data_IF_904337327422
#
_entry.id   IF_904337327422
#
_cell.length_a   1.000
_cell.length_b   1.000
_cell.length_c   1.000
_cell.angle_alpha   90.00
_cell.angle_beta   90.00
_cell.angle_gamma   90.00
#
_symmetry.space_group_name_H-M   'P 1'
#
loop_
_entity.id
_entity.type
_entity.pdbx_description
1 polymer ?
#
# COMPACT_ATOMS: atom_id res chain seq x y z
N UNK A 1 -9.48 3.65 14.47
CA UNK A 1 -8.49 4.59 14.06
C UNK A 1 -7.75 4.71 15.28
N UNK A 2 -6.01 4.48 15.10
CA UNK A 2 -5.08 4.35 16.39
C UNK A 2 -4.80 5.93 16.55
N UNK A 3 -5.13 6.31 17.83
CA UNK A 3 -4.29 8.04 18.19
C UNK A 3 -3.54 7.72 19.42
N UNK A 4 -2.99 8.95 19.07
CA UNK A 4 -1.67 9.00 20.02
C UNK A 4 -0.89 10.19 19.66
N UNK A 5 -0.18 10.00 20.86
CA UNK A 5 1.08 11.48 20.74
C UNK A 5 2.33 11.03 19.71
N UNK A 6 2.92 11.83 19.06
CA UNK A 6 4.16 11.28 18.28
C UNK A 6 4.84 10.56 19.34
N UNK A 7 5.64 9.38 18.54
CA UNK A 7 6.51 8.10 20.01
C UNK A 7 5.81 7.33 20.48
N UNK A 8 4.35 7.76 20.27
CA UNK A 8 3.87 7.03 21.18
C UNK A 8 3.54 5.20 20.61
N UNK A 9 4.05 4.93 19.71
CA UNK A 9 4.55 3.88 18.99
C UNK A 9 3.25 3.22 18.04
N UNK A 10 2.24 4.11 17.44
CA UNK A 10 1.27 4.03 16.71
C UNK A 10 1.77 3.29 15.15
N UNK A 11 3.22 3.51 14.92
CA UNK A 11 3.97 2.97 13.22
C UNK A 11 4.27 2.12 14.01
N UNK A 12 5.39 1.70 14.74
CA UNK A 12 5.35 0.12 15.50
C UNK A 12 4.40 -0.47 15.29
N UNK A 13 3.20 -0.53 16.05
CA UNK A 13 2.09 -1.07 15.92
C UNK A 13 1.52 -2.03 14.88
N UNK A 14 1.22 -0.50 13.58
CA UNK A 14 0.88 -0.95 12.38
C UNK A 14 2.11 -2.10 12.12
N UNK A 15 3.42 -1.38 11.76
CA UNK A 15 4.33 -2.53 11.58
C UNK A 15 4.34 -4.09 12.26
N UNK A 16 3.90 -4.16 13.38
CA UNK A 16 4.39 -5.41 13.86
C UNK A 16 2.58 -6.35 13.43
N UNK A 17 1.85 -5.71 12.90
CA UNK A 17 0.12 -6.33 12.77
C UNK A 17 0.68 -7.10 10.87
N UNK A 18 1.18 -6.46 10.35
CA UNK A 18 2.44 -7.34 9.24
C UNK A 18 3.62 -7.86 9.06
N UNK A 19 4.08 -7.98 10.45
CA UNK A 19 5.31 -8.58 10.34
C UNK A 19 6.42 -8.17 10.14
N UNK A 20 6.38 -6.53 9.60
CA UNK A 20 7.18 -5.18 8.76
C UNK A 20 8.08 -5.00 9.82
N UNK A 21 8.14 -5.23 11.47
CA UNK A 21 9.27 -4.79 12.32
C UNK A 21 11.50 -5.46 11.83
N UNK A 22 11.94 -4.54 12.27
CA UNK A 22 12.89 -5.31 11.72
C UNK A 22 13.41 -6.47 12.54
N UNK A 23 14.37 -7.18 12.08
CA UNK A 23 15.12 -8.39 12.86
C UNK A 23 14.87 -8.77 14.31
N UNK A 24 16.00 -7.37 14.34
CA UNK A 24 16.53 -6.89 15.95
C UNK A 24 15.12 -6.49 17.09
N UNK A 25 13.82 -6.73 16.08
CA UNK A 25 13.01 -6.31 17.22
C UNK A 25 12.05 -7.91 17.53
N UNK A 26 11.98 -7.92 19.15
CA UNK A 26 11.14 -9.30 19.68
C UNK A 26 9.68 -9.01 19.70
N UNK A 27 9.12 -10.13 18.95
CA UNK A 27 7.70 -9.57 18.96
C UNK A 27 7.04 -10.68 20.09
N UNK A 28 6.24 -10.39 20.75
CA UNK A 28 5.18 -11.65 21.56
C UNK A 28 4.12 -11.30 21.74
N UNK A 29 3.09 -12.12 21.82
CA UNK A 29 1.62 -12.50 21.50
C UNK A 29 1.30 -12.75 20.16
N UNK A 30 -0.11 -12.87 19.55
CA UNK A 30 -0.72 -13.19 18.27
C UNK A 30 -1.57 -11.93 17.65
N UNK A 31 -1.19 -12.31 16.30
CA UNK A 31 -1.97 -11.39 15.18
C UNK A 31 -2.89 -12.13 14.87
N UNK A 32 -4.10 -12.34 14.73
CA UNK A 32 -4.90 -12.78 13.52
C UNK A 32 -5.11 -11.87 12.44
N UNK A 33 -5.59 -12.12 11.48
CA UNK A 33 -6.12 -11.63 9.94
C UNK A 33 -6.98 -12.61 9.69
N UNK A 34 -8.11 -12.08 9.56
CA UNK A 34 -9.36 -12.31 8.57
C UNK A 34 -8.58 -12.62 6.82
N UNK A 35 -8.95 -13.62 6.00
CA UNK A 35 -8.89 -13.50 4.80
C UNK A 35 -10.05 -12.86 3.97
N UNK A 36 -9.82 -12.11 3.20
CA UNK A 36 -10.62 -11.48 2.28
C UNK A 36 -12.50 -11.78 2.59
N UNK A 37 -12.72 -13.19 2.60
CA UNK A 37 -13.20 -14.10 2.07
C UNK A 37 -13.99 -14.47 3.54
N UNK A 38 -13.06 -13.88 4.89
CA UNK A 38 -13.39 -14.07 6.11
C UNK A 38 -13.78 -15.79 6.45
N UNK A 39 -13.56 -16.84 5.53
CA UNK A 39 -13.44 -17.94 5.41
C UNK A 39 -12.56 -18.12 6.44
N UNK A 40 -11.02 -17.86 6.98
CA UNK A 40 -9.76 -18.53 7.10
C UNK A 40 -9.40 -17.28 7.82
N UNK A 41 -8.84 -17.75 9.12
CA UNK A 41 -8.04 -16.81 10.14
C UNK A 41 -6.48 -17.25 9.51
N UNK A 42 -5.59 -16.17 9.67
CA UNK A 42 -4.25 -16.18 9.27
C UNK A 42 -3.27 -15.93 10.29
N UNK A 43 -2.84 -16.70 11.41
CA UNK A 43 -1.86 -16.14 12.72
C UNK A 43 -0.31 -15.21 11.84
N UNK A 44 -0.64 -14.47 11.82
CA UNK A 44 0.55 -13.68 11.18
C UNK A 44 1.92 -13.34 11.72
N UNK A 45 2.13 -13.59 12.94
CA UNK A 45 3.49 -13.96 13.31
C UNK A 45 3.95 -15.41 13.41
N UNK A 46 3.41 -16.12 13.50
CA UNK A 46 4.08 -17.37 12.66
C UNK A 46 4.33 -17.75 11.24
N UNK A 47 3.90 -16.71 10.58
CA UNK A 47 3.73 -16.81 9.05
C UNK A 47 5.12 -16.45 8.94
N UNK A 48 5.92 -17.16 7.78
CA UNK A 48 7.73 -17.22 7.02
C UNK A 48 7.64 -17.19 5.71
N UNK A 49 8.07 -16.88 5.38
CA UNK A 49 9.39 -16.91 3.71
C UNK A 49 7.64 -16.45 2.67
N UNK A 50 7.35 -17.96 1.93
CA UNK A 50 5.96 -17.20 0.74
C UNK A 50 5.18 -16.82 1.67
N UNK A 51 4.42 -17.89 2.26
CA UNK A 51 3.26 -17.63 2.91
C UNK A 51 3.43 -16.01 3.68
N UNK A 52 4.41 -15.20 3.95
CA UNK A 52 4.09 -13.77 4.59
C UNK A 52 4.92 -12.90 3.37
N UNK A 53 4.61 -13.20 2.35
CA UNK A 53 5.16 -12.91 1.35
C UNK A 53 3.81 -12.44 0.28
N UNK A 54 2.79 -13.20 0.67
CA UNK A 54 1.40 -13.86 -0.54
C UNK A 54 0.40 -12.87 0.90
N UNK A 55 0.56 -13.22 2.07
CA UNK A 55 -0.31 -12.14 3.19
C UNK A 55 -0.05 -10.81 2.67
N UNK A 56 1.21 -10.58 2.38
CA UNK A 56 1.87 -9.01 2.10
C UNK A 56 1.52 -8.41 0.83
N UNK A 57 0.21 -7.49 0.82
CA UNK A 57 -0.61 -6.96 -0.30
C UNK A 57 -1.44 -7.81 -1.20
N UNK A 58 -1.85 -8.93 -0.59
CA UNK A 58 -3.12 -9.65 -0.85
C UNK A 58 -4.31 -9.26 -0.06
N UNK A 59 -3.35 -9.64 1.34
CA UNK A 59 -4.53 -9.67 2.26
C UNK A 59 -4.11 -8.23 2.87
N UNK A 60 -3.67 -7.94 3.06
CA UNK A 60 -2.88 -6.44 4.04
C UNK A 60 -2.06 -6.06 3.46
N UNK A 61 -2.09 -4.49 3.09
CA UNK A 61 -1.18 -4.01 2.57
C UNK A 61 -1.01 -2.37 3.45
N UNK A 62 0.04 -1.78 3.22
CA UNK A 62 0.64 -0.54 4.00
C UNK A 62 0.73 0.40 3.35
N UNK A 63 0.81 1.73 3.60
CA UNK A 63 0.75 2.82 2.99
C UNK A 63 1.29 3.56 4.11
N UNK A 64 2.68 4.26 3.59
CA UNK A 64 3.97 4.74 4.56
C UNK A 64 3.66 6.42 4.58
N UNK A 65 4.23 7.04 5.69
CA UNK A 65 4.14 8.24 5.64
C UNK A 65 4.36 9.04 4.60
N UNK A 66 6.27 8.34 4.41
CA UNK A 66 6.67 9.24 3.17
C UNK A 66 7.17 9.08 2.01
N UNK A 67 6.02 9.47 0.85
CA UNK A 67 5.97 8.50 -0.74
C UNK A 67 7.67 8.95 -1.10
N UNK A 68 8.31 9.32 -1.00
CA UNK A 68 10.00 9.59 -1.39
C UNK A 68 10.39 8.66 -1.05
N UNK A 69 10.16 7.86 0.20
CA UNK A 69 10.95 6.60 0.88
C UNK A 69 10.93 5.20 0.28
N UNK A 70 9.91 5.03 0.30
CA UNK A 70 8.84 4.02 -1.13
C UNK A 70 9.21 3.98 -2.13
N UNK A 71 9.07 5.10 -3.17
CA UNK A 71 9.34 5.17 -4.68
C UNK A 71 11.03 5.34 -4.71
N UNK A 72 10.60 4.53 -5.81
CA UNK A 72 12.18 4.22 -6.27
C UNK A 72 12.65 4.71 -7.65
N UNK A 73 13.36 6.34 -6.93
CA UNK A 73 13.63 7.17 -8.13
C UNK A 73 14.07 6.92 -9.44
N UNK A 74 14.80 5.34 -9.72
CA UNK A 74 15.59 4.72 -10.87
C UNK A 74 14.47 4.03 -11.90
N UNK A 75 13.32 3.81 -10.98
CA UNK A 75 12.39 2.88 -12.02
C UNK A 75 11.05 3.71 -12.30
N UNK A 76 10.31 3.74 -13.44
CA UNK A 76 9.01 4.15 -13.82
C UNK A 76 8.02 3.61 -12.64
N UNK A 77 6.78 4.79 -12.44
CA UNK A 77 5.51 4.09 -11.54
C UNK A 77 5.03 2.77 -12.04
N UNK A 78 4.85 2.65 -13.47
CA UNK A 78 4.41 1.86 -13.26
C UNK A 78 5.05 0.30 -13.29
N UNK A 79 6.31 0.19 -13.68
CA UNK A 79 7.42 -0.86 -13.09
C UNK A 79 7.03 -0.94 -11.60
N UNK A 80 7.39 0.01 -10.74
CA UNK A 80 6.75 -0.53 -9.60
C UNK A 80 5.48 -0.86 -8.89
N UNK A 81 4.30 -0.48 -9.68
CA UNK A 81 2.98 -0.71 -9.59
C UNK A 81 2.95 -2.00 -10.03
N UNK A 82 3.74 -2.60 -10.94
CA UNK A 82 3.60 -3.90 -11.50
C UNK A 82 4.13 -4.62 -11.23
N UNK A 83 5.33 -4.26 -10.25
CA UNK A 83 6.31 -5.31 -9.09
C UNK A 83 5.52 -6.14 -8.04
N UNK A 84 4.42 -5.71 -7.65
CA UNK A 84 3.26 -5.89 -7.06
C UNK A 84 3.11 -7.11 -7.16
N UNK A 85 2.21 -7.22 -8.27
CA UNK A 85 1.06 -7.90 -9.41
C UNK A 85 2.25 -9.03 -9.59
N UNK A 86 3.49 -8.67 -9.94
CA UNK A 86 4.26 -9.87 -10.68
C UNK A 86 4.25 -10.91 -9.60
N UNK A 87 4.93 -10.11 -7.97
CA UNK A 87 5.47 -11.02 -6.91
C UNK A 87 4.18 -11.60 -6.45
N UNK A 88 3.28 -11.57 -6.87
CA UNK A 88 1.51 -12.36 -6.66
C UNK A 88 1.43 -13.25 -7.73
N UNK A 89 1.94 -14.02 -8.67
CA UNK A 89 2.17 -14.45 -9.84
C UNK A 89 1.99 -13.98 -11.43
N UNK A 90 1.25 -12.94 -11.46
CA UNK A 90 0.94 -11.70 -12.54
C UNK A 90 1.99 -12.50 -13.43
N UNK A 91 2.14 -12.77 -14.66
CA UNK A 91 3.15 -12.45 -15.55
C UNK A 91 2.87 -12.41 -17.00
N UNK A 92 1.55 -12.00 -17.11
CA UNK A 92 1.05 -11.35 -18.88
C UNK A 92 1.04 -9.79 -18.78
N UNK A 93 1.80 -8.93 -19.23
CA UNK A 93 2.28 -8.03 -19.76
C UNK A 93 1.41 -6.60 -19.63
N UNK A 94 0.07 -7.23 -20.85
CA UNK A 94 -0.82 -6.71 -21.01
C UNK A 94 -1.84 -6.61 -20.16
N UNK A 95 -2.26 -7.30 -19.17
CA UNK A 95 -2.80 -7.65 -17.78
C UNK A 95 -2.21 -6.51 -17.36
N UNK A 96 -1.00 -6.75 -16.74
CA UNK A 96 0.25 -5.76 -15.36
C UNK A 96 -0.56 -4.76 -15.61
N UNK A 97 -0.05 -4.10 -17.03
CA UNK A 97 -0.09 -2.57 -17.37
C UNK A 97 -1.90 -2.02 -17.71
N UNK A 98 -2.41 -2.85 -18.17
CA UNK A 98 -3.89 -2.70 -18.00
C UNK A 98 -4.53 -2.48 -16.34
N UNK A 99 -4.06 -3.74 -15.69
CA UNK A 99 -4.66 -3.00 -14.11
C UNK A 99 -3.43 -2.27 -13.77
N UNK A 100 -2.46 -1.93 -13.86
CA UNK A 100 -2.12 -0.79 -13.30
C UNK A 100 -2.74 0.23 -13.99
N UNK A 101 -2.62 0.65 -15.44
CA UNK A 101 -3.46 1.91 -15.47
C UNK A 101 -5.12 2.27 -14.89
N UNK A 102 -5.84 1.08 -15.04
CA UNK A 102 -6.79 0.97 -13.90
C UNK A 102 -6.61 1.61 -12.50
N UNK A 103 -5.91 1.11 -11.74
CA UNK A 103 -5.58 1.68 -10.08
C UNK A 103 -4.64 3.12 -10.40
N UNK A 104 -3.97 3.71 -11.18
CA UNK A 104 -3.73 5.16 -11.33
C UNK A 104 -5.18 5.99 -11.92
N UNK A 105 -5.74 5.50 -12.56
CA UNK A 105 -7.13 6.76 -12.74
C UNK A 105 -7.62 6.58 -11.43
N UNK A 106 -8.24 5.06 -10.52
CA UNK A 106 -8.67 5.20 -9.39
C UNK A 106 -8.57 6.18 -8.65
N UNK A 107 -7.25 6.10 -8.21
CA UNK A 107 -6.56 7.31 -7.47
C UNK A 107 -6.55 8.37 -7.85
N UNK A 108 -7.06 9.07 -9.01
CA UNK A 108 -6.32 9.85 -9.56
C UNK A 108 -5.08 10.56 -10.47
N UNK A 109 -5.01 10.07 -10.68
CA UNK A 109 -3.83 9.97 -11.60
C UNK A 109 -3.94 10.44 -13.00
N UNK A 110 -4.04 12.17 -14.14
CA UNK A 110 -4.22 12.36 -15.09
C UNK A 110 -3.62 11.79 -16.02
N UNK A 111 -3.86 11.26 -17.36
CA UNK A 111 -3.18 11.31 -18.58
C UNK A 111 -2.57 9.78 -17.86
N UNK A 112 -3.29 8.85 -17.35
CA UNK A 112 -2.43 7.14 -16.77
C UNK A 112 -1.95 6.19 -17.49
N UNK A 113 -2.36 6.46 -19.27
CA UNK A 113 -1.97 5.82 -20.32
C UNK A 113 -0.86 6.14 -20.45
N UNK A 114 -0.21 7.30 -20.11
CA UNK A 114 1.21 7.75 -20.92
C UNK A 114 2.18 8.34 -19.34
N UNK A 115 1.15 8.60 -18.56
CA UNK A 115 1.95 9.13 -17.06
C UNK A 115 2.64 7.41 -15.93
N UNK A 116 1.91 6.59 -16.57
CA UNK A 116 2.63 4.88 -16.20
C UNK A 116 4.06 5.17 -16.49
N UNK A 117 4.61 5.70 -17.22
CA UNK A 117 6.17 5.46 -18.27
C UNK A 117 7.16 6.70 -17.71
N UNK A 118 6.02 7.62 -16.28
CA UNK A 118 7.04 8.89 -15.89
C UNK A 118 7.81 8.08 -14.85
N UNK A 119 9.27 8.71 -14.28
CA UNK A 119 9.65 8.77 -12.64
C UNK A 119 9.04 9.37 -12.04
N UNK A 120 9.50 8.97 -10.53
CA UNK A 120 9.09 9.56 -9.33
C UNK A 120 8.89 11.16 -9.32
N UNK A 121 10.45 11.60 -9.80
CA UNK A 121 10.54 12.86 -9.74
C UNK A 121 10.10 13.98 -11.04
N UNK A 122 8.97 12.96 -11.88
CA UNK A 122 8.29 14.00 -12.49
C UNK A 122 6.37 14.02 -11.79
N UNK A 123 6.67 13.93 -10.99
CA UNK A 123 5.07 13.90 -10.10
C UNK A 123 5.29 15.05 -8.58
N UNK A 124 4.01 15.78 -8.53
CA UNK A 124 3.99 16.54 -7.32
C UNK A 124 3.75 15.54 -6.13
N UNK A 125 4.26 15.90 -5.21
CA UNK A 125 3.89 15.29 -3.45
C UNK A 125 2.76 14.71 -3.61
N UNK A 126 1.49 15.15 -3.89
CA UNK A 126 0.30 14.96 -3.61
C UNK A 126 -0.53 13.83 -4.49
N UNK A 127 0.45 14.02 -5.74
CA UNK A 127 0.71 12.18 -6.29
C UNK A 127 1.59 11.56 -6.61
N UNK A 128 2.69 11.75 -5.80
CA UNK A 128 3.62 10.64 -5.22
C UNK A 128 2.75 9.80 -4.10
N UNK A 129 1.99 10.56 -3.49
CA UNK A 129 1.19 9.73 -2.49
C UNK A 129 -0.14 8.98 -3.17
N UNK A 130 -0.51 9.60 -3.86
CA UNK A 130 -1.60 8.43 -4.98
C UNK A 130 -0.87 7.82 -5.32
N UNK A 131 0.28 7.68 -6.39
CA UNK A 131 1.05 6.92 -6.50
C UNK A 131 1.18 5.51 -5.32
N UNK A 132 1.76 5.99 -4.59
CA UNK A 132 1.59 5.07 -3.10
C UNK A 132 0.74 4.28 -2.65
N UNK A 133 -0.31 5.04 -2.72
CA UNK A 133 -2.15 3.96 -2.21
C UNK A 133 -2.09 3.21 -3.49
N UNK A 134 -1.87 3.58 -4.76
CA UNK A 134 -2.28 2.95 -5.59
C UNK A 134 -1.73 1.47 -5.82
N UNK A 135 0.04 1.50 -5.45
CA UNK A 135 0.71 0.25 -5.26
C UNK A 135 0.48 -0.44 -4.02
N UNK A 136 -0.01 0.33 -2.95
CA UNK A 136 -1.27 -0.67 -2.18
C UNK A 136 -2.38 -1.06 -2.12
N UNK A 137 -2.92 -1.07 -3.17
CA UNK A 137 -4.28 -0.69 -3.52
C UNK A 137 -4.66 -1.60 -4.85
N UNK A 138 -3.29 -2.24 -5.27
CA UNK A 138 -3.76 -2.94 -6.95
C UNK A 138 -3.79 -4.59 -6.88
N UNK A 139 -3.70 -4.97 -5.34
CA UNK A 139 -3.71 -6.30 -5.34
C UNK A 139 -5.08 -6.17 -4.67
N UNK A 140 -5.75 -5.50 -4.38
CA UNK A 140 -7.13 -4.80 -3.80
C UNK A 140 -7.40 -6.14 -2.55
N UNK A 141 -6.55 -5.05 -0.96
CA UNK A 141 -5.93 -6.18 -0.16
C UNK A 141 -7.49 -5.96 0.82
N UNK A 142 -7.74 -6.73 2.02
CA UNK A 142 -9.03 -6.69 2.63
C UNK A 142 -8.62 -6.10 4.11
N UNK A 143 -7.16 -5.50 4.12
CA UNK A 143 -7.04 -4.56 5.25
C UNK A 143 -5.66 -3.70 4.79
N UNK A 144 -6.33 -2.47 5.04
CA UNK A 144 -5.32 -1.22 4.56
C UNK A 144 -4.30 -0.13 6.06
N UNK A 145 -3.23 -0.71 6.18
CA UNK A 145 -2.64 -0.07 7.46
C UNK A 145 -2.07 1.75 6.66
N UNK A 146 -2.74 2.59 7.11
CA UNK A 146 -2.50 3.51 6.85
C UNK A 146 -1.54 4.59 8.21
N UNK A 147 0.05 4.67 8.09
CA UNK A 147 0.51 5.08 8.83
C UNK A 147 0.87 6.61 8.46
N UNK A 148 0.18 7.47 9.36
CA UNK A 148 0.06 8.75 8.81
C UNK A 148 0.15 9.51 7.37
N UNK A 149 -0.59 8.93 6.04
CA UNK A 149 -0.68 9.15 5.07
C UNK A 149 -0.88 10.59 4.33
N UNK A 150 -0.95 11.43 5.13
CA UNK A 150 -1.07 12.65 4.76
C UNK A 150 -0.56 14.01 5.56
N UNK A 151 0.69 13.39 6.58
CA UNK A 151 1.64 14.37 7.26
C UNK A 151 1.98 15.28 6.92
N UNK A 152 3.01 15.26 5.53
CA UNK A 152 3.74 15.86 4.59
C UNK A 152 2.84 16.29 3.44
N UNK A 153 1.76 16.23 3.84
CA UNK A 153 0.93 17.11 2.44
C UNK A 153 0.23 18.68 3.23
N UNK A 154 -0.08 19.51 1.50
CA UNK A 154 -0.98 20.72 2.47
C UNK A 154 -2.67 20.04 2.95
N UNK A 155 -3.15 21.24 3.56
CA UNK A 155 -4.63 20.98 3.68
C UNK A 155 -5.60 19.85 2.39
N UNK A 156 -5.41 21.04 1.54
CA UNK A 156 -6.54 20.80 0.76
C UNK A 156 -6.22 19.29 -0.18
N UNK A 157 -5.08 18.81 -0.30
CA UNK A 157 -4.06 17.21 -0.38
C UNK A 157 -4.83 15.89 0.21
N UNK A 158 -4.18 16.96 2.14
CA UNK A 158 -4.87 15.91 2.73
C UNK A 158 -6.29 15.53 2.56
N UNK A 159 -7.15 16.39 2.85
CA UNK A 159 -8.63 15.54 2.56
C UNK A 159 -8.71 15.29 1.28
N UNK A 160 -8.40 15.48 0.25
CA UNK A 160 -8.64 14.26 -1.52
C UNK A 160 -7.68 12.68 -0.85
N UNK A 161 -6.51 13.02 -0.21
CA UNK A 161 -6.11 11.35 0.11
C UNK A 161 -7.06 10.36 1.26
N UNK A 162 -7.52 11.63 2.09
CA UNK A 162 -8.52 10.65 2.69
C UNK A 162 -9.68 10.40 2.54
N UNK A 163 -10.37 11.34 1.07
CA UNK A 163 -11.33 11.07 1.06
C UNK A 163 -11.20 9.49 -0.22
N UNK A 164 -9.88 9.50 -0.89
CA UNK A 164 -9.44 8.69 -1.82
C UNK A 164 -9.76 7.08 -0.64
N UNK A 165 -9.10 6.96 0.34
CA UNK A 165 -9.27 6.42 1.22
C UNK A 165 -10.58 5.85 1.62
N UNK A 166 -11.25 6.58 2.12
CA UNK A 166 -12.99 6.27 1.96
C UNK A 166 -13.42 5.89 1.11
N UNK A 167 -12.96 6.12 -0.19
CA UNK A 167 -13.57 5.41 -1.34
C UNK A 167 -13.34 4.16 -1.59
N UNK A 168 -11.95 3.72 -1.57
CA UNK A 168 -11.24 2.31 -1.74
C UNK A 168 -12.09 1.76 -0.99
N UNK A 169 -11.77 2.45 0.86
CA UNK A 169 -12.50 1.10 1.56
C UNK A 169 -14.41 0.53 1.06
N UNK A 170 -14.54 1.42 0.46
CA UNK A 170 -16.62 1.45 -0.03
C UNK A 170 -16.38 0.71 -1.16
N UNK A 171 -15.13 0.44 -2.01
CA UNK A 171 -15.44 0.21 -3.13
C UNK A 171 -14.87 -1.06 -3.59
N UNK A 172 -13.73 -1.88 -2.22
CA UNK A 172 -12.91 -2.63 -2.40
C UNK A 172 -13.64 -3.74 -1.06
N UNK A 173 -14.97 -3.21 -0.62
CA UNK A 173 -15.81 -4.28 0.38
C UNK A 173 -16.26 -5.50 -0.13
#
# INVERSE_FOLDING_TARGET
>A
ALVGESGSGKSVTARSLIKLLPETATTSGAVYLSNRAGTEELEVLSLSGEQLREMRGAEAAMVFQEPNSVLNPVYTIGWQIEEGLRAHGMKDKKELRAKSIDILKKVGIPDAETRIDYYPHQFSGGQKQRIVIAMALVLNPGLILADEPTTALDVTVQAEILDLLRLARDEFD
#
